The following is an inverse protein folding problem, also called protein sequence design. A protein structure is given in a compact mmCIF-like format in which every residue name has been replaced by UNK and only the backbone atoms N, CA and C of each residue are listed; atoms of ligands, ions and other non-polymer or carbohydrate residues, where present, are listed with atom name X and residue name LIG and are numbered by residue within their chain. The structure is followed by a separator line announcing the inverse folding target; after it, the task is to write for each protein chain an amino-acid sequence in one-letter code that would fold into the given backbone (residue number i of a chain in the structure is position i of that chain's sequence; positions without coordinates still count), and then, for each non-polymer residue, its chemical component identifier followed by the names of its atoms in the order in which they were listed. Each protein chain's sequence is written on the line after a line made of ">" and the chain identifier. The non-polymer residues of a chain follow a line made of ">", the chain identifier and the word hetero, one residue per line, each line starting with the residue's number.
data_IF_064570770531
#
_entry.id   IF_064570770531
#
_cell.length_a   1.000
_cell.length_b   1.000
_cell.length_c   1.000
_cell.angle_alpha   90.00
_cell.angle_beta   90.00
_cell.angle_gamma   90.00
#
_symmetry.space_group_name_H-M   'P 1'
#
loop_
_entity.id
_entity.type
_entity.pdbx_description
1 polymer ?
#
# COMPACT_ATOMS: atom_id res chain seq x y z
N UNK A 1 49.45 -3.89 13.77
CA UNK A 1 48.33 -4.47 13.79
C UNK A 1 47.34 -3.66 13.00
N UNK A 2 47.09 -4.38 11.79
CA UNK A 2 45.55 -4.22 11.02
C UNK A 2 44.39 -4.68 11.67
N UNK A 3 43.42 -3.92 12.17
CA UNK A 3 42.38 -4.37 12.94
C UNK A 3 41.68 -4.40 11.62
N UNK A 4 41.15 -5.85 11.16
CA UNK A 4 40.43 -6.30 10.19
C UNK A 4 38.78 -6.12 10.81
N UNK A 5 38.22 -5.06 10.45
CA UNK A 5 36.87 -4.90 10.74
C UNK A 5 35.80 -6.31 10.19
N UNK A 6 35.34 -7.44 10.51
CA UNK A 6 34.49 -8.24 10.38
C UNK A 6 33.37 -7.51 10.22
N UNK A 7 32.80 -6.68 8.84
CA UNK A 7 31.81 -6.58 8.56
C UNK A 7 30.25 -7.66 8.73
N UNK A 8 29.58 -7.52 9.53
CA UNK A 8 28.85 -9.27 10.03
C UNK A 8 27.73 -8.84 8.70
N UNK A 9 27.72 -10.11 7.98
CA UNK A 9 27.27 -9.82 6.30
C UNK A 9 26.01 -10.42 7.04
N UNK A 10 25.68 -10.46 8.20
CA UNK A 10 24.00 -11.45 9.16
C UNK A 10 23.18 -11.33 8.96
N UNK A 11 22.73 -9.42 8.87
CA UNK A 11 21.34 -9.10 9.11
C UNK A 11 20.80 -8.15 7.76
N UNK A 12 21.04 -9.06 6.49
CA UNK A 12 19.77 -8.56 5.56
C UNK A 12 18.78 -8.45 6.14
N UNK A 13 17.96 -7.67 6.75
CA UNK A 13 16.69 -7.80 7.00
C UNK A 13 15.63 -8.16 6.27
N UNK A 14 15.20 -9.47 6.05
CA UNK A 14 14.17 -10.10 5.32
C UNK A 14 13.27 -9.31 5.31
N UNK A 15 12.82 -9.01 4.13
CA UNK A 15 11.42 -8.31 3.77
C UNK A 15 10.30 -8.95 4.78
N UNK A 16 9.15 -7.85 4.93
CA UNK A 16 8.21 -9.15 5.51
C UNK A 16 7.24 -9.79 4.64
N UNK A 17 7.07 -10.69 4.67
CA UNK A 17 6.01 -11.19 3.44
C UNK A 17 4.48 -10.11 3.61
N UNK A 18 3.93 -10.28 2.72
CA UNK A 18 2.23 -9.72 3.30
C UNK A 18 1.18 -10.36 1.95
N UNK A 19 0.20 -10.24 2.60
CA UNK A 19 -0.88 -10.60 1.43
C UNK A 19 -1.89 -9.98 2.23
N UNK A 20 -2.17 -9.03 1.10
CA UNK A 20 -3.63 -7.69 1.38
C UNK A 20 -4.64 -8.20 0.52
N UNK A 21 -5.42 -8.07 1.10
CA UNK A 21 -6.97 -8.26 0.49
C UNK A 21 -7.60 -6.99 0.36
N UNK A 22 -7.59 -6.37 -0.83
CA UNK A 22 -8.31 -5.32 -1.01
C UNK A 22 -9.84 -5.37 -1.38
N UNK A 23 -11.06 -5.47 -0.68
CA UNK A 23 -12.24 -6.10 -1.25
C UNK A 23 -13.24 -5.06 -1.85
N UNK A 24 -12.57 -4.07 -1.98
CA UNK A 24 -13.11 -2.70 -2.93
C UNK A 24 -14.63 -2.54 -2.40
N UNK A 25 -15.64 -2.07 -3.07
CA UNK A 25 -17.35 -1.98 -2.55
C UNK A 25 -18.24 -3.09 -2.74
N UNK A 26 -17.64 -3.80 -1.69
CA UNK A 26 -17.74 -5.18 -1.14
C UNK A 26 -18.26 -5.74 -0.08
N UNK A 27 -19.12 -6.41 0.30
CA UNK A 27 -19.61 -7.28 1.63
C UNK A 27 -19.90 -5.87 2.22
N UNK A 28 -21.80 -6.30 3.40
CA UNK A 28 -22.14 -5.48 3.80
C UNK A 28 -21.16 -6.40 5.51
N UNK A 29 -21.94 -5.54 6.58
CA UNK A 29 -21.34 -6.21 7.49
C UNK A 29 -21.27 -7.05 8.09
N UNK A 30 -22.77 -8.02 8.06
CA UNK A 30 -22.66 -9.93 8.00
C UNK A 30 -22.06 -10.40 7.45
N UNK A 31 -21.68 -10.25 6.17
CA UNK A 31 -20.70 -10.89 5.24
C UNK A 31 -19.16 -10.39 5.74
N UNK A 32 -18.63 -9.38 6.07
CA UNK A 32 -17.75 -8.80 6.74
C UNK A 32 -17.38 -8.85 7.81
N UNK A 33 -18.46 -9.82 8.65
CA UNK A 33 -17.76 -10.92 9.94
C UNK A 33 -17.75 -11.93 9.57
N UNK A 34 -18.42 -12.30 8.85
CA UNK A 34 -18.61 -13.83 8.41
C UNK A 34 -17.17 -14.40 7.75
N UNK A 35 -16.62 -13.11 6.78
CA UNK A 35 -15.11 -13.44 6.18
C UNK A 35 -14.14 -13.53 6.59
N UNK A 36 -14.14 -12.60 7.90
CA UNK A 36 -13.06 -12.41 8.81
C UNK A 36 -12.99 -13.88 9.77
N UNK A 37 -14.24 -14.03 10.35
CA UNK A 37 -14.47 -15.36 10.89
C UNK A 37 -13.56 -16.41 9.97
N UNK A 38 -13.92 -16.67 8.90
CA UNK A 38 -13.54 -17.51 7.73
C UNK A 38 -12.08 -17.08 7.98
N UNK A 39 -11.16 -16.20 7.30
CA UNK A 39 -10.24 -16.21 7.55
C UNK A 39 -9.46 -16.70 8.60
N UNK A 40 -9.83 -16.03 10.05
CA UNK A 40 -9.34 -16.62 11.55
C UNK A 40 -8.91 -18.03 11.73
N UNK A 41 -9.96 -18.69 10.93
CA UNK A 41 -10.16 -19.90 11.02
C UNK A 41 -9.22 -20.78 10.38
N UNK A 42 -8.98 -20.16 8.91
CA UNK A 42 -8.34 -20.88 7.84
C UNK A 42 -6.86 -20.46 7.91
N UNK A 43 -6.90 -19.15 8.47
CA UNK A 43 -5.20 -19.14 8.49
C UNK A 43 -3.89 -19.58 8.75
N UNK A 44 -3.07 -20.25 8.16
CA UNK A 44 -1.99 -20.44 8.59
C UNK A 44 -0.85 -20.26 9.88
N UNK A 45 -0.27 -21.07 9.93
CA UNK A 45 0.79 -20.45 11.24
C UNK A 45 2.09 -20.31 10.01
N UNK A 46 1.60 -18.61 10.09
CA UNK A 46 2.66 -17.99 9.30
C UNK A 46 3.36 -16.62 9.82
N UNK A 47 4.62 -16.33 9.38
CA UNK A 47 5.60 -15.04 9.64
C UNK A 47 4.58 -13.74 8.69
N UNK A 48 4.39 -14.28 7.25
CA UNK A 48 3.07 -13.55 6.21
C UNK A 48 2.52 -12.43 7.25
N UNK A 49 2.36 -11.78 6.79
CA UNK A 49 1.47 -10.39 7.65
C UNK A 49 0.14 -10.75 6.77
N UNK A 50 -0.97 -10.90 7.17
CA UNK A 50 -2.05 -10.87 6.61
C UNK A 50 -2.63 -9.47 6.64
N UNK A 51 -3.99 -8.62 5.94
CA UNK A 51 -4.50 -7.43 5.67
C UNK A 51 -5.49 -7.28 4.63
N UNK A 52 -6.54 -7.61 5.56
CA UNK A 52 -7.73 -7.08 4.98
C UNK A 52 -8.26 -5.49 5.07
N UNK A 53 -8.60 -4.97 3.64
CA UNK A 53 -9.21 -3.52 3.51
C UNK A 53 -10.81 -3.89 3.15
N UNK A 54 -12.03 -3.74 4.23
CA UNK A 54 -13.10 -3.76 3.83
C UNK A 54 -13.18 -2.40 3.75
N UNK A 55 -14.48 -2.06 3.22
CA UNK A 55 -15.40 -0.39 3.01
C UNK A 55 -15.69 -0.34 4.90
N UNK A 56 -15.40 1.42 4.39
CA UNK A 56 -15.27 2.21 5.57
C UNK A 56 -16.71 2.39 7.07
N UNK A 57 -17.47 1.90 6.01
CA UNK A 57 -18.39 1.17 7.17
C UNK A 57 -18.39 -0.17 8.19
N UNK A 58 -17.46 -0.64 7.47
CA UNK A 58 -17.28 -1.97 8.41
C UNK A 58 -15.78 -1.41 9.16
N UNK A 59 -15.40 -0.85 9.31
CA UNK A 59 -13.74 -0.65 9.37
C UNK A 59 -13.59 -0.90 10.87
N UNK A 60 -14.42 -0.34 12.10
CA UNK A 60 -14.66 -0.34 13.46
C UNK A 60 -14.94 -1.42 13.41
N UNK A 61 -15.92 -2.70 12.90
CA UNK A 61 -16.39 -4.01 13.32
C UNK A 61 -15.27 -4.77 13.18
N UNK A 62 -14.66 -4.63 11.79
CA UNK A 62 -13.02 -5.28 11.51
C UNK A 62 -12.39 -5.45 12.59
N UNK A 63 -11.95 -4.16 12.84
CA UNK A 63 -10.86 -4.00 14.13
C UNK A 63 -11.33 -4.91 15.16
N UNK A 64 -12.42 -4.49 15.42
CA UNK A 64 -13.24 -5.05 16.63
C UNK A 64 -12.70 -7.00 16.63
N UNK A 65 -13.01 -7.18 15.81
CA UNK A 65 -13.13 -9.07 15.58
C UNK A 65 -10.98 -9.56 14.81
N UNK A 66 -10.44 -8.87 14.61
CA UNK A 66 -9.19 -8.75 14.66
C UNK A 66 -8.26 -8.83 15.41
N UNK A 67 -8.76 -8.16 16.54
CA UNK A 67 -8.10 -7.40 17.65
C UNK A 67 -7.27 -9.35 18.66
N UNK A 68 -6.30 -8.77 18.03
CA UNK A 68 -5.39 -10.30 18.70
C UNK A 68 -5.49 -11.81 18.25
N UNK A 69 -5.65 -11.29 16.86
CA UNK A 69 -5.85 -12.54 15.76
C UNK A 69 -4.65 -12.23 14.75
N UNK A 70 -4.06 -11.17 15.07
CA UNK A 70 -2.80 -11.21 13.51
C UNK A 70 -2.89 -11.10 12.27
N UNK A 71 -4.39 -10.12 11.88
CA UNK A 71 -4.88 -9.64 10.97
C UNK A 71 -5.10 -8.19 11.39
N UNK A 72 -4.10 -7.39 9.98
CA UNK A 72 -4.63 -6.01 10.27
C UNK A 72 -5.17 -5.87 9.00
N UNK A 73 -6.03 -4.63 9.65
CA UNK A 73 -7.36 -4.01 9.17
C UNK A 73 -6.88 -2.44 8.51
N UNK A 74 -6.83 -2.46 7.17
CA UNK A 74 -6.60 -1.20 6.44
C UNK A 74 -7.62 -0.50 5.86
N UNK A 75 -7.82 1.09 5.50
CA UNK A 75 -8.32 1.19 5.11
C UNK A 75 -8.34 1.44 3.52
N UNK A 76 -9.16 1.98 2.50
CA UNK A 76 -9.40 1.51 1.17
C UNK A 76 -8.92 3.36 1.07
N UNK A 77 -9.24 4.40 1.36
CA UNK A 77 -8.61 5.50 1.07
C UNK A 77 -8.49 6.02 2.36
N UNK A 78 -7.97 7.40 2.44
CA UNK A 78 -8.34 8.84 3.57
C UNK A 78 -8.41 10.44 2.31
N UNK A 79 -9.04 11.16 3.13
CA UNK A 79 -8.78 12.29 2.85
C UNK A 79 -7.19 13.25 2.95
N UNK A 80 -7.06 13.99 2.67
CA UNK A 80 -5.94 14.48 2.64
C UNK A 80 -5.82 15.89 3.87
N UNK A 81 -6.86 16.33 4.09
CA UNK A 81 -7.21 16.97 5.28
C UNK A 81 -7.39 17.03 6.50
N UNK A 82 -7.26 17.18 7.30
CA UNK A 82 -7.24 16.82 9.21
C UNK A 82 -8.76 16.91 9.50
N UNK A 83 -9.67 17.79 8.97
CA UNK A 83 -10.93 17.94 8.91
C UNK A 83 -11.74 19.00 8.14
N UNK A 84 -12.92 19.75 8.84
CA UNK A 84 -13.42 20.58 8.01
C UNK A 84 -14.82 20.45 7.24
N UNK A 85 -15.09 21.26 6.14
CA UNK A 85 -16.40 21.08 5.33
C UNK A 85 -15.83 19.99 4.48
N UNK A 86 -15.60 18.88 4.09
CA UNK A 86 -15.43 17.88 3.56
C UNK A 86 -16.31 16.70 3.41
N UNK A 87 -17.78 16.97 3.04
CA UNK A 87 -18.95 16.14 3.51
C UNK A 87 -19.01 14.84 2.73
N UNK A 88 -18.45 14.11 3.59
CA UNK A 88 -18.96 12.30 2.93
C UNK A 88 -17.50 11.96 2.72
N UNK A 89 -15.86 12.85 3.25
CA UNK A 89 -14.63 12.24 4.03
C UNK A 89 -14.19 11.66 5.16
N UNK A 90 -13.33 11.23 5.10
CA UNK A 90 -12.76 10.51 5.81
C UNK A 90 -11.37 10.63 6.48
N UNK A 91 -11.18 11.79 7.41
CA UNK A 91 -9.81 12.32 8.15
C UNK A 91 -8.72 10.98 8.14
N UNK A 92 -7.57 11.08 8.54
CA UNK A 92 -6.48 10.04 9.10
C UNK A 92 -6.68 10.15 10.48
N UNK A 93 -7.20 11.04 11.46
CA UNK A 93 -7.67 10.66 12.51
C UNK A 93 -8.60 9.97 13.37
N UNK A 94 -9.75 9.76 12.09
CA UNK A 94 -10.82 8.87 12.50
C UNK A 94 -10.55 7.72 12.35
N UNK A 95 -9.90 7.55 11.36
CA UNK A 95 -8.54 6.20 11.48
C UNK A 95 -7.88 6.12 12.42
N UNK A 96 -7.64 6.01 12.84
CA UNK A 96 -6.65 5.88 13.77
C UNK A 96 -7.57 5.92 15.22
N UNK A 97 -8.39 6.62 15.21
CA UNK A 97 -9.02 6.86 16.49
C UNK A 97 -10.11 5.23 16.74
N UNK A 98 -10.39 4.57 15.71
CA UNK A 98 -11.09 2.95 15.34
C UNK A 98 -9.78 1.77 15.52
N UNK A 99 -8.75 2.13 15.68
CA UNK A 99 -7.24 1.49 15.66
C UNK A 99 -6.81 1.07 13.87
N UNK A 100 -7.44 2.27 13.08
CA UNK A 100 -7.43 1.71 11.49
C UNK A 100 -6.01 2.57 11.48
N UNK A 101 -4.67 1.74 11.51
CA UNK A 101 -3.04 1.99 11.26
C UNK A 101 -2.38 2.39 10.42
N UNK A 102 -3.17 1.89 8.90
CA UNK A 102 -2.88 1.71 7.57
C UNK A 102 -3.62 1.88 6.68
N UNK A 103 -3.73 2.31 5.63
CA UNK A 103 -4.30 3.23 4.10
C UNK A 103 -3.71 2.59 3.11
N UNK A 104 -4.55 2.23 2.57
CA UNK A 104 -4.60 2.05 0.75
C UNK A 104 -4.57 3.91 -0.20
N UNK A 105 -3.76 4.25 -0.49
CA UNK A 105 -3.31 5.78 -1.32
C UNK A 105 -2.79 4.76 -2.78
N UNK A 106 -3.44 5.86 -3.88
CA UNK A 106 -3.01 5.92 -5.54
C UNK A 106 -3.97 4.23 -6.16
N UNK A 107 -5.15 3.90 -5.49
CA UNK A 107 -5.24 2.92 -6.27
C UNK A 107 -5.94 2.94 -7.18
N UNK A 108 -5.41 2.29 -8.96
CA UNK A 108 -6.05 2.60 -10.17
C UNK A 108 -7.21 3.39 -10.38
N UNK A 109 -8.12 2.12 -9.73
CA UNK A 109 -9.83 2.95 -9.59
C UNK A 109 -9.61 4.16 -9.44
N UNK A 110 -9.50 4.72 -8.26
CA UNK A 110 -9.32 6.51 -7.51
C UNK A 110 -8.68 7.11 -8.28
N UNK A 111 -7.64 6.77 -9.06
CA UNK A 111 -6.84 7.78 -10.30
C UNK A 111 -7.67 7.66 -11.34
N UNK A 112 -8.50 6.59 -11.89
CA UNK A 112 -8.99 6.65 -13.15
C UNK A 112 -10.16 7.27 -12.66
N UNK A 113 -10.90 7.02 -11.95
CA UNK A 113 -12.45 7.09 -11.93
C UNK A 113 -12.86 8.49 -10.17
N UNK A 114 -12.31 8.94 -9.55
CA UNK A 114 -11.92 9.44 -8.95
C UNK A 114 -10.88 11.06 -9.08
N UNK A 115 -10.43 10.72 -9.97
CA UNK A 115 -9.36 11.82 -10.75
C UNK A 115 -8.14 12.29 -9.48
N UNK A 116 -7.80 11.33 -8.87
CA UNK A 116 -5.98 11.48 -7.66
C UNK A 116 -5.56 11.73 -8.57
N UNK A 117 -5.11 12.71 -8.66
CA UNK A 117 -3.57 13.29 -9.24
C UNK A 117 -2.62 12.82 -8.16
N UNK A 118 -1.04 12.51 -8.93
CA UNK A 118 -0.21 11.85 -7.79
C UNK A 118 0.39 13.48 -6.34
N UNK A 119 -0.12 14.44 -6.71
CA UNK A 119 0.45 15.38 -6.39
C UNK A 119 -0.79 15.75 -4.54
N UNK A 120 -1.86 15.35 -5.29
CA UNK A 120 -2.78 14.87 -4.36
C UNK A 120 -2.46 13.90 -3.63
N UNK A 121 -2.27 12.45 -3.77
CA UNK A 121 -1.65 11.50 -3.14
C UNK A 121 -0.25 12.15 -1.98
N UNK A 122 0.44 12.31 -2.41
CA UNK A 122 1.56 13.34 -2.15
C UNK A 122 1.10 13.56 -0.56
N UNK A 123 0.09 14.91 -1.08
CA UNK A 123 -0.51 15.09 0.53
C UNK A 123 -1.54 14.89 1.33
N UNK A 124 -2.18 13.11 0.60
CA UNK A 124 -2.23 12.47 1.56
C UNK A 124 -1.27 11.48 2.23
N UNK A 125 -0.58 11.12 1.60
CA UNK A 125 0.85 10.13 2.23
C UNK A 125 1.37 11.43 3.29
N UNK A 126 1.80 12.55 3.09
CA UNK A 126 1.86 13.66 4.04
C UNK A 126 1.13 13.35 5.39
N UNK A 127 -0.04 13.57 5.04
CA UNK A 127 -0.97 13.49 6.33
C UNK A 127 -1.28 12.17 6.91
N UNK A 128 -0.97 11.05 6.18
CA UNK A 128 -1.10 9.37 6.94
C UNK A 128 0.45 9.49 8.16
N UNK A 129 1.19 9.81 7.37
CA UNK A 129 2.55 9.92 7.86
C UNK A 129 2.61 10.91 9.10
N UNK A 130 1.72 11.69 9.26
CA UNK A 130 1.86 13.16 10.17
C UNK A 130 0.88 12.53 11.22
N UNK A 131 -0.02 11.02 11.35
CA UNK A 131 -0.93 10.27 11.59
C UNK A 131 0.14 9.23 12.15
N UNK A 132 1.45 8.91 12.07
CA UNK A 132 2.05 7.52 12.34
C UNK A 132 1.53 6.45 11.46
N UNK A 133 0.51 6.83 10.58
CA UNK A 133 0.32 5.69 10.02
C UNK A 133 1.39 4.88 8.53
N UNK A 134 0.61 3.69 8.18
CA UNK A 134 1.17 2.94 7.27
C UNK A 134 0.98 3.45 6.02
N UNK A 135 1.60 3.13 4.77
CA UNK A 135 1.08 4.14 3.05
C UNK A 135 0.68 2.56 2.70
N UNK A 136 0.08 1.82 2.41
CA UNK A 136 -0.02 0.82 1.04
C UNK A 136 -0.22 1.80 -0.27
N UNK A 137 0.77 2.10 -0.72
CA UNK A 137 1.04 3.18 -1.94
C UNK A 137 0.88 2.31 -3.32
N UNK A 138 -0.11 2.61 -3.88
CA UNK A 138 -0.39 1.55 -5.42
C UNK A 138 0.04 2.95 -6.20
N UNK A 139 0.60 1.82 -7.29
CA UNK A 139 1.04 2.95 -8.92
C UNK A 139 1.13 1.97 -9.63
N UNK A 140 0.85 2.21 -11.23
CA UNK A 140 1.64 0.96 -12.32
C UNK A 140 0.59 1.74 -13.58
N UNK A 141 0.76 1.40 -14.81
CA UNK A 141 0.75 1.50 -15.71
C UNK A 141 -0.55 1.17 -16.53
N UNK A 142 -0.78 1.70 -17.39
CA UNK A 142 -2.27 1.33 -18.41
C UNK A 142 -1.65 0.66 -19.57
N UNK A 143 -2.11 -0.30 -20.31
CA UNK A 143 -2.23 -0.75 -21.13
C UNK A 143 -1.58 -0.47 -22.58
N UNK A 144 -2.13 1.02 -22.95
CA UNK A 144 -1.61 1.88 -24.04
C UNK A 144 0.24 2.51 -23.45
N UNK A 145 0.45 2.70 -22.48
CA UNK A 145 1.57 2.71 -22.15
C UNK A 145 2.85 1.50 -21.71
N UNK A 146 2.35 0.40 -21.72
CA UNK A 146 3.19 -1.03 -21.95
C UNK A 146 3.62 -1.21 -23.63
N UNK A 147 2.06 -0.88 -24.34
CA UNK A 147 2.47 -1.28 -26.06
C UNK A 147 3.31 -0.04 -26.26
N UNK A 148 3.60 1.12 -26.18
CA UNK A 148 4.13 2.42 -26.21
C UNK A 148 5.80 2.36 -25.76
N UNK A 149 5.74 1.14 -24.97
CA UNK A 149 7.47 0.85 -23.85
C UNK A 149 7.53 2.50 -23.30
N UNK A 150 6.36 2.78 -22.56
CA UNK A 150 5.95 4.15 -21.88
C UNK A 150 6.30 3.47 -20.22
N UNK A 151 5.79 2.64 -19.82
CA UNK A 151 5.45 2.19 -18.61
C UNK A 151 6.98 2.64 -17.71
N UNK A 152 8.06 2.56 -17.84
CA UNK A 152 9.03 2.76 -16.95
C UNK A 152 8.60 4.55 -16.48
N UNK A 153 8.69 5.02 -17.57
CA UNK A 153 8.27 6.94 -17.04
C UNK A 153 7.27 6.80 -16.54
N UNK A 154 5.96 6.13 -16.89
CA UNK A 154 4.60 6.48 -16.11
C UNK A 154 5.05 5.91 -14.87
N UNK A 155 5.76 4.78 -14.20
CA UNK A 155 5.55 4.46 -12.95
C UNK A 155 6.67 5.40 -12.28
N UNK A 156 7.83 5.47 -13.02
CA UNK A 156 8.76 6.44 -12.45
C UNK A 156 8.08 8.16 -12.16
N UNK A 157 7.20 8.61 -12.72
CA UNK A 157 6.68 9.74 -12.51
C UNK A 157 5.77 9.74 -11.17
N UNK A 158 5.11 8.66 -10.76
CA UNK A 158 4.06 8.49 -10.03
C UNK A 158 5.20 8.45 -8.73
N UNK A 159 5.88 7.91 -8.66
CA UNK A 159 6.88 7.34 -7.79
C UNK A 159 7.71 8.70 -7.18
N UNK A 160 8.24 9.73 -8.42
CA UNK A 160 8.69 10.72 -8.06
C UNK A 160 7.98 12.12 -7.35
N UNK A 161 6.60 12.04 -8.05
CA UNK A 161 5.46 13.06 -7.94
C UNK A 161 4.90 12.59 -6.18
N UNK A 162 4.64 11.25 -6.14
CA UNK A 162 3.57 10.59 -4.84
C UNK A 162 4.34 10.62 -3.78
N UNK A 163 5.79 10.16 -3.54
CA UNK A 163 6.89 9.93 -2.79
C UNK A 163 8.27 10.57 -2.34
N UNK A 164 8.56 11.00 -3.68
CA UNK A 164 10.53 11.35 -3.55
C UNK A 164 10.36 12.53 -3.12
N UNK A 165 9.56 13.19 -2.18
CA UNK A 165 9.64 14.18 -1.50
C UNK A 165 9.85 13.37 -0.20
N UNK A 166 9.39 12.77 0.06
CA UNK A 166 9.64 12.04 1.98
C UNK A 166 10.98 12.02 2.05
N UNK A 167 11.48 11.94 3.72
CA UNK A 167 12.76 11.63 4.09
C UNK A 167 13.00 10.38 4.16
N UNK A 168 14.48 9.78 3.99
CA UNK A 168 14.75 8.46 4.20
C UNK A 168 13.88 7.70 5.69
N UNK A 169 13.40 8.32 6.14
CA UNK A 169 12.66 7.79 7.74
C UNK A 169 11.33 7.43 7.58
N UNK A 170 10.79 7.92 6.88
CA UNK A 170 9.54 7.52 6.50
C UNK A 170 8.94 6.62 5.40
N UNK A 171 9.80 6.26 4.77
CA UNK A 171 10.00 4.79 3.72
C UNK A 171 10.14 3.63 4.83
N UNK A 172 10.00 3.59 6.13
CA UNK A 172 9.77 2.40 6.93
C UNK A 172 8.07 2.37 6.91
N UNK A 173 7.18 3.24 7.16
CA UNK A 173 5.90 3.49 6.92
C UNK A 173 5.49 3.26 5.51
N UNK A 174 5.95 3.15 4.56
CA UNK A 174 5.62 2.71 3.14
C UNK A 174 5.81 1.38 2.41
N UNK A 175 4.61 0.74 1.86
CA UNK A 175 4.59 -0.24 1.45
C UNK A 175 4.47 0.35 -0.32
N UNK A 176 5.20 -0.43 -1.58
CA UNK A 176 4.77 -0.24 -2.57
C UNK A 176 4.28 -1.43 -2.95
N UNK A 177 2.96 -1.03 -3.99
CA UNK A 177 2.01 -1.95 -4.49
C UNK A 177 2.23 -1.52 -6.24
N UNK A 178 2.85 -1.69 -6.65
CA UNK A 178 3.06 -1.99 -8.28
C UNK A 178 1.48 -2.92 -8.61
N UNK A 179 0.87 -2.24 -9.40
CA UNK A 179 -0.18 -3.58 -10.20
C UNK A 179 -0.38 -2.62 -11.74
N UNK A 180 0.27 -3.91 -12.46
CA UNK A 180 -0.01 -3.75 -13.80
C UNK A 180 -1.68 -3.65 -14.09
N UNK A 181 -2.23 -2.15 -14.18
CA UNK A 181 -3.34 -1.69 -13.96
C UNK A 181 -4.32 -2.55 -15.43
N UNK A 182 -3.62 -2.88 -16.83
CA UNK A 182 -4.05 -3.17 -17.69
C UNK A 182 -4.33 -5.34 -17.12
N UNK A 183 -3.76 -5.68 -16.13
CA UNK A 183 -4.43 -7.07 -15.98
C UNK A 183 -5.36 -6.78 -14.86
N UNK A 184 -5.59 -5.48 -14.36
CA UNK A 184 -7.02 -5.96 -13.40
C UNK A 184 -8.20 -6.11 -13.87
N UNK A 185 -8.90 -7.69 -13.72
CA UNK A 185 -9.95 -7.41 -14.23
C UNK A 185 -10.30 -7.25 -15.41
N UNK A 186 -9.40 -8.12 -16.52
CA UNK A 186 -9.55 -7.65 -18.18
C UNK A 186 -9.76 -8.84 -18.55
N UNK A 187 -8.75 -9.41 -17.68
CA UNK A 187 -8.83 -10.99 -18.09
C UNK A 187 -6.77 -11.61 -18.86
N UNK A 188 -6.36 -10.19 -18.44
CA UNK A 188 -5.03 -10.14 -19.19
C UNK A 188 -3.97 -10.33 -18.26
N UNK A 189 -3.14 -10.91 -18.24
CA UNK A 189 -1.99 -11.36 -16.93
C UNK A 189 -1.01 -10.84 -17.04
N UNK A 190 -0.04 -10.56 -16.37
CA UNK A 190 1.26 -10.30 -16.63
C UNK A 190 1.95 -11.29 -16.35
N UNK A 191 2.73 -11.32 -17.33
CA UNK A 191 4.31 -12.70 -17.13
C UNK A 191 4.63 -12.83 -15.46
N UNK A 192 5.53 -13.45 -15.06
CA UNK A 192 5.99 -13.54 -14.25
C UNK A 192 7.44 -12.69 -14.25
N UNK A 193 8.01 -12.19 -15.71
CA UNK A 193 9.82 -11.89 -16.44
C UNK A 193 9.04 -10.13 -16.00
N UNK A 194 7.50 -9.93 -16.81
CA UNK A 194 7.13 -8.24 -16.63
C UNK A 194 6.99 -8.49 -15.74
N UNK A 195 6.29 -8.77 -14.22
CA UNK A 195 6.03 -8.47 -12.81
C UNK A 195 7.87 -8.23 -12.12
N UNK A 196 8.45 -9.15 -12.55
CA UNK A 196 10.01 -8.97 -12.34
C UNK A 196 10.86 -7.85 -12.59
N UNK A 197 10.32 -7.50 -13.74
CA UNK A 197 11.39 -5.97 -14.57
C UNK A 197 10.76 -5.02 -14.00
N UNK A 198 9.45 -5.17 -13.65
CA UNK A 198 9.13 -3.53 -13.34
C UNK A 198 9.72 -4.04 -11.59
N UNK A 199 9.62 -5.12 -10.64
CA UNK A 199 9.70 -4.90 -9.36
C UNK A 199 11.36 -4.45 -9.30
N UNK A 200 11.85 -5.04 -10.58
CA UNK A 200 13.94 -4.59 -10.19
C UNK A 200 13.90 -3.07 -10.77
N UNK A 201 13.31 -2.44 -11.57
CA UNK A 201 13.25 -1.26 -11.87
C UNK A 201 12.75 -0.30 -10.85
N UNK A 202 11.73 -0.28 -9.93
CA UNK A 202 11.51 -0.11 -8.97
C UNK A 202 12.14 -0.14 -8.39
N UNK A 203 12.96 -0.78 -7.60
CA UNK A 203 13.76 -1.12 -6.59
C UNK A 203 14.86 -0.70 -7.19
N UNK A 204 15.86 -0.43 -8.23
CA UNK A 204 16.98 0.63 -8.78
C UNK A 204 16.45 1.94 -8.42
N UNK A 205 15.11 2.49 -8.72
CA UNK A 205 15.16 4.23 -8.95
C UNK A 205 14.82 4.48 -7.06
N UNK A 206 14.56 4.00 -6.58
CA UNK A 206 14.55 3.80 -4.62
C UNK A 206 15.96 3.70 -4.44
N UNK A 207 16.17 2.69 -4.44
CA UNK A 207 17.81 2.38 -4.12
C UNK A 207 18.75 3.59 -4.45
N UNK A 208 18.63 3.91 -5.80
CA UNK A 208 19.36 5.65 -5.85
C UNK A 208 18.98 6.92 -5.42
N UNK A 209 18.01 6.66 -5.13
CA UNK A 209 17.35 8.19 -4.39
C UNK A 209 18.18 8.00 -3.21
N UNK A 210 17.45 7.09 -2.44
CA UNK A 210 17.83 6.48 -0.86
C UNK A 210 18.71 5.66 -0.01
N UNK A 211 19.70 4.97 -1.43
CA UNK A 211 20.29 4.20 -1.09
C UNK A 211 19.85 2.71 -0.57
N UNK A 212 20.65 1.93 -0.13
CA UNK A 212 20.27 0.28 -0.16
C UNK A 212 19.58 -0.10 0.86
N UNK A 213 19.34 1.13 1.92
CA UNK A 213 19.03 0.25 2.90
C UNK A 213 17.34 0.60 3.15
N UNK A 214 17.15 0.71 2.04
CA UNK A 214 15.38 0.83 2.07
C UNK A 214 14.66 0.08 1.59
#
# INVERSE_FOLDING_TARGET
>A
QISTFEINKNEISMRKNIVAGNWKMHKNQQETIALIEEIIAKKPNTSTEIIVAPTFVNLAKAVEITNGKGITVTAQNMHQAEGGAFTGEIAAGMLTDIGVNTVILGHSERRAYFHETDALLASKVDTALKHEMRVIFCFGEELKDRQNDNHFNVVEYQLRDGLFHLEKKDWANIVLAYEPVWAIGTGETASPEQAQEMHKFIRTLVEKVYGFDI
#
